data_IF_540670511192
#
_entry.id   IF_540670511192
#
_cell.length_a   1.000
_cell.length_b   1.000
_cell.length_c   1.000
_cell.angle_alpha   90.00
_cell.angle_beta   90.00
_cell.angle_gamma   90.00
#
_symmetry.space_group_name_H-M   'P 1'
#
loop_
_entity.id
_entity.type
_entity.pdbx_description
1 polymer ?
#
# COMPACT_ATOMS: atom_id res chain seq x y z
N UNK A 1 6.37 2.28 -16.22
CA UNK A 1 6.68 0.62 -16.03
C UNK A 1 6.31 -0.36 -17.12
N UNK A 2 5.06 -0.30 -17.82
CA UNK A 2 4.66 -1.03 -18.90
C UNK A 2 5.89 -0.86 -19.91
N UNK A 3 6.63 0.15 -20.79
CA UNK A 3 7.41 0.42 -21.34
C UNK A 3 9.04 -0.18 -20.92
N UNK A 4 9.31 -0.65 -19.66
CA UNK A 4 10.33 -1.17 -19.31
C UNK A 4 10.38 -2.62 -18.88
N UNK A 5 9.24 -3.42 -18.85
CA UNK A 5 8.47 -4.50 -19.37
C UNK A 5 8.68 -4.84 -20.48
N UNK A 6 8.46 -4.50 -21.74
CA UNK A 6 8.45 -4.53 -22.65
C UNK A 6 10.34 -4.90 -23.22
N UNK A 7 10.55 -4.12 -22.62
CA UNK A 7 12.41 -3.77 -23.26
C UNK A 7 13.33 -5.15 -22.25
N UNK A 8 12.35 -5.03 -21.59
CA UNK A 8 13.16 -6.42 -20.44
C UNK A 8 12.79 -7.94 -21.32
N UNK A 9 11.52 -7.92 -21.98
CA UNK A 9 10.97 -9.43 -22.50
C UNK A 9 11.44 -9.30 -23.62
N UNK A 10 11.84 -8.29 -24.30
CA UNK A 10 12.75 -8.04 -25.98
C UNK A 10 13.65 -8.34 -25.59
N UNK A 11 15.05 -8.23 -24.45
CA UNK A 11 16.04 -8.47 -23.92
C UNK A 11 16.29 -10.10 -24.09
N UNK A 12 15.23 -10.38 -23.41
CA UNK A 12 15.06 -11.86 -22.71
C UNK A 12 14.61 -12.82 -23.99
N UNK A 13 14.69 -12.47 -24.74
CA UNK A 13 14.28 -13.23 -26.04
C UNK A 13 15.53 -14.45 -26.07
N UNK A 14 16.70 -13.67 -25.82
CA UNK A 14 18.10 -14.55 -26.57
C UNK A 14 18.41 -15.18 -24.95
N UNK A 15 17.42 -14.74 -23.71
CA UNK A 15 18.23 -15.22 -22.10
C UNK A 15 17.86 -16.69 -22.19
N UNK A 16 18.12 -16.91 -20.86
CA UNK A 16 17.79 -18.25 -20.29
C UNK A 16 16.57 -18.55 -19.73
N UNK A 17 16.08 -19.48 -19.75
CA UNK A 17 14.80 -19.67 -19.81
C UNK A 17 14.18 -19.42 -18.34
N UNK A 18 14.96 -19.48 -17.32
CA UNK A 18 14.43 -18.66 -16.45
C UNK A 18 14.04 -17.24 -16.13
N UNK A 19 14.99 -16.26 -16.76
CA UNK A 19 14.54 -15.37 -16.60
C UNK A 19 13.66 -14.97 -17.47
N UNK A 20 13.12 -15.65 -18.83
CA UNK A 20 12.17 -15.50 -19.88
C UNK A 20 10.69 -16.01 -18.93
N UNK A 21 10.73 -16.93 -17.74
CA UNK A 21 9.50 -16.95 -17.13
C UNK A 21 9.43 -15.72 -16.07
N UNK A 22 10.34 -15.32 -15.03
CA UNK A 22 10.43 -14.48 -14.17
C UNK A 22 9.49 -13.13 -14.81
N UNK A 23 10.21 -12.75 -16.18
CA UNK A 23 9.56 -11.74 -16.70
C UNK A 23 8.16 -12.07 -16.88
N UNK A 24 7.85 -13.07 -17.18
CA UNK A 24 6.44 -13.28 -17.83
C UNK A 24 5.25 -13.43 -16.18
N UNK A 25 6.00 -13.88 -14.96
CA UNK A 25 5.70 -13.43 -14.03
C UNK A 25 5.45 -12.15 -13.35
N UNK A 26 6.29 -11.66 -13.35
CA UNK A 26 6.15 -10.05 -12.79
C UNK A 26 4.88 -9.25 -13.76
N UNK A 27 5.07 -9.57 -15.32
CA UNK A 27 4.25 -8.79 -16.19
C UNK A 27 2.83 -9.60 -15.53
N UNK A 28 2.32 -10.95 -15.19
CA UNK A 28 1.31 -11.16 -14.71
C UNK A 28 1.04 -10.35 -13.81
N UNK A 29 1.42 -10.21 -12.13
CA UNK A 29 1.60 -9.65 -10.76
C UNK A 29 1.37 -8.71 -11.24
N UNK A 30 1.73 -7.67 -12.57
CA UNK A 30 1.70 -5.90 -12.47
C UNK A 30 0.45 -6.02 -13.26
N UNK A 31 -0.24 -6.54 -14.17
CA UNK A 31 -1.34 -6.90 -14.81
C UNK A 31 -2.70 -7.18 -13.46
N UNK A 32 -2.69 -7.78 -12.55
CA UNK A 32 -3.14 -8.38 -11.48
C UNK A 32 -3.81 -6.74 -10.76
N UNK A 33 -2.53 -6.36 -10.03
CA UNK A 33 -2.60 -5.32 -9.34
C UNK A 33 -3.01 -4.20 -10.16
N UNK A 34 -2.66 -3.60 -11.62
CA UNK A 34 -3.61 -2.91 -12.73
C UNK A 34 -5.00 -2.53 -12.30
N UNK A 35 -5.49 -4.72 -12.38
CA UNK A 35 -6.97 -4.89 -12.54
C UNK A 35 -7.70 -4.25 -11.01
N UNK A 36 -6.83 -4.68 -10.00
CA UNK A 36 -6.99 -4.41 -8.67
C UNK A 36 -7.16 -3.11 -8.17
N UNK A 37 -6.73 -2.08 -8.81
CA UNK A 37 -6.62 -0.79 -8.71
C UNK A 37 -7.59 -0.29 -9.88
N UNK A 38 -8.48 -0.54 -10.21
CA UNK A 38 -9.30 -0.38 -11.65
C UNK A 38 -10.63 0.31 -10.54
N UNK A 39 -10.93 1.61 -10.98
CA UNK A 39 -11.85 1.84 -9.52
C UNK A 39 -13.73 1.25 -10.09
N UNK A 40 -13.58 0.79 -11.75
CA UNK A 40 -14.58 0.03 -11.88
C UNK A 40 -15.08 -1.34 -11.55
N UNK A 41 -14.22 -2.17 -10.88
CA UNK A 41 -14.13 -3.06 -9.92
C UNK A 41 -14.54 -2.83 -8.09
N UNK A 42 -14.76 -1.87 -7.99
CA UNK A 42 -15.11 -1.63 -6.94
C UNK A 42 -16.93 -1.90 -6.43
N UNK A 43 -17.31 -2.80 -7.19
CA UNK A 43 -18.50 -3.24 -6.32
C UNK A 43 -18.66 -2.98 -4.77
N UNK A 44 -19.37 -2.55 -4.29
CA UNK A 44 -20.35 -2.02 -3.30
C UNK A 44 -19.84 -2.63 -1.96
N UNK A 45 -18.93 -1.55 -1.15
CA UNK A 45 -19.15 -2.00 0.39
C UNK A 45 -19.57 -0.63 1.22
N UNK A 46 -21.19 -0.80 1.28
CA UNK A 46 -21.54 0.36 2.36
C UNK A 46 -21.15 0.57 3.49
N UNK A 47 -20.15 0.99 3.66
CA UNK A 47 -19.05 1.15 5.00
C UNK A 47 -18.22 2.28 4.77
N UNK A 48 -18.81 3.24 4.13
CA UNK A 48 -18.22 4.63 4.50
C UNK A 48 -17.49 5.50 5.84
N UNK A 49 -17.46 4.01 6.17
CA UNK A 49 -16.54 5.09 7.95
C UNK A 49 -16.05 6.11 7.18
N UNK A 50 -16.57 7.03 8.12
CA UNK A 50 -16.01 8.62 7.60
C UNK A 50 -14.28 8.01 8.54
N UNK A 51 -13.29 8.08 8.01
CA UNK A 51 -12.00 8.58 8.94
C UNK A 51 -12.31 9.45 9.09
N UNK A 52 -12.69 9.79 10.57
CA UNK A 52 -12.31 11.33 10.97
C UNK A 52 -10.96 11.58 10.82
N UNK A 53 -10.71 12.58 10.07
CA UNK A 53 -8.91 13.00 9.97
C UNK A 53 -8.86 13.53 11.45
N UNK A 54 -7.99 12.87 11.95
CA UNK A 54 -7.62 13.48 13.31
C UNK A 54 -7.03 14.57 13.02
N UNK A 55 -7.92 15.55 13.46
CA UNK A 55 -7.70 17.44 13.23
C UNK A 55 -6.59 17.52 14.09
N UNK A 56 -5.20 17.04 13.34
CA UNK A 56 -3.97 17.38 14.14
C UNK A 56 -3.13 16.94 13.12
N UNK A 57 -2.01 17.97 12.98
CA UNK A 57 -1.25 18.07 11.78
C UNK A 57 -1.01 16.53 11.20
N UNK A 58 -0.60 16.53 10.30
CA UNK A 58 -0.50 15.10 9.43
C UNK A 58 1.04 14.96 9.78
N UNK A 59 1.39 14.40 10.69
CA UNK A 59 2.69 14.40 11.52
C UNK A 59 3.57 13.64 10.04
N UNK A 60 5.02 14.65 10.33
CA UNK A 60 5.64 13.60 9.02
C UNK A 60 6.50 12.58 9.81
N UNK A 61 6.47 11.49 8.84
CA UNK A 61 7.13 10.28 9.34
C UNK A 61 8.25 10.67 9.88
N UNK A 62 8.92 9.61 10.99
CA UNK A 62 9.86 9.89 11.99
C UNK A 62 11.15 9.81 11.47
N UNK A 63 10.90 8.49 10.50
CA UNK A 63 12.34 7.77 9.87
C UNK A 63 12.62 8.35 8.69
N UNK A 64 11.52 9.08 7.77
CA UNK A 64 12.57 9.54 6.51
C UNK A 64 12.35 10.88 6.64
N UNK A 65 11.07 11.17 7.18
CA UNK A 65 10.65 12.48 6.92
C UNK A 65 9.90 13.55 5.57
N UNK A 66 9.66 12.44 4.78
CA UNK A 66 9.65 12.66 3.30
C UNK A 66 8.14 13.14 3.05
N UNK A 67 7.05 12.05 3.42
CA UNK A 67 6.03 12.10 3.72
C UNK A 67 5.36 11.72 5.44
N UNK A 68 4.31 12.72 5.57
CA UNK A 68 3.29 12.19 6.85
C UNK A 68 3.02 11.19 7.01
N UNK A 69 2.46 10.33 8.34
CA UNK A 69 2.12 9.11 8.13
C UNK A 69 0.35 9.30 8.40
N UNK A 70 -0.03 8.20 7.13
CA UNK A 70 -1.69 8.07 7.31
C UNK A 70 -1.70 6.86 7.96
N UNK A 71 -3.33 7.18 8.35
CA UNK A 71 -4.05 6.01 8.55
C UNK A 71 -4.29 4.97 8.27
N UNK A 72 -4.03 3.76 8.16
CA UNK A 72 -5.00 2.75 7.30
C UNK A 72 -5.96 2.29 7.58
N UNK A 73 -6.88 2.70 6.75
CA UNK A 73 -8.19 2.40 6.73
C UNK A 73 -8.88 0.28 7.46
N UNK A 74 -9.46 0.61 8.29
CA UNK A 74 -10.16 -0.93 8.72
C UNK A 74 -8.95 -1.44 9.77
N UNK A 75 -7.67 -0.83 10.16
CA UNK A 75 -6.58 -1.33 11.09
C UNK A 75 -6.90 -0.50 12.34
N UNK A 76 -7.95 -0.92 13.09
CA UNK A 76 -8.02 -0.40 14.45
C UNK A 76 -7.93 -1.42 15.50
N UNK A 77 -7.52 -1.64 16.48
CA UNK A 77 -6.87 -2.05 17.50
C UNK A 77 -7.50 -2.02 18.68
N UNK A 78 -7.77 -2.78 19.58
CA UNK A 78 -7.77 -1.71 21.18
C UNK A 78 -6.59 -1.72 21.51
N UNK A 79 -6.61 -0.37 22.63
CA UNK A 79 -4.92 0.29 22.82
C UNK A 79 -4.71 -1.15 23.74
N UNK A 80 -3.57 -1.45 24.30
CA UNK A 80 -2.78 -2.28 25.50
C UNK A 80 -2.61 -1.25 26.32
N UNK A 81 -2.78 0.11 26.77
CA UNK A 81 -3.02 1.08 27.48
C UNK A 81 -4.05 0.93 28.07
N UNK A 82 -3.98 0.99 30.07
CA UNK A 82 -4.96 0.58 31.11
C UNK A 82 -6.29 1.37 31.02
N UNK A 83 -5.93 2.34 30.42
CA UNK A 83 -7.69 3.62 29.74
C UNK A 83 -8.47 2.86 29.06
N UNK A 84 -8.27 1.90 28.17
CA UNK A 84 -8.88 1.33 27.39
C UNK A 84 -9.50 2.10 26.39
N UNK A 85 -8.50 2.73 25.30
CA UNK A 85 -8.32 3.44 24.26
C UNK A 85 -8.89 2.22 22.95
N UNK A 86 -8.86 2.77 21.82
CA UNK A 86 -8.57 2.31 20.52
C UNK A 86 -7.58 3.32 19.92
N UNK A 87 -6.90 2.40 19.17
CA UNK A 87 -5.38 2.41 18.26
C UNK A 87 -5.99 2.42 17.10
N UNK A 88 -5.88 3.35 16.04
CA UNK A 88 -5.21 3.16 14.57
C UNK A 88 -3.96 2.54 14.00
N UNK A 89 -3.57 2.03 12.83
CA UNK A 89 -2.37 1.85 12.70
C UNK A 89 -2.27 3.22 11.31
N UNK A 90 -0.95 3.51 11.29
CA UNK A 90 -0.04 4.80 10.66
C UNK A 90 0.65 3.94 10.21
N UNK A 91 0.83 3.89 8.81
CA UNK A 91 1.87 3.91 7.40
C UNK A 91 2.36 5.03 6.74
N UNK A 92 4.10 5.05 6.79
CA UNK A 92 4.32 5.45 5.25
C UNK A 92 4.43 4.80 4.30
N UNK A 93 4.23 5.47 3.39
CA UNK A 93 4.19 5.19 1.85
C UNK A 93 5.25 5.46 1.61
N UNK A 94 6.38 6.31 1.95
CA UNK A 94 8.00 6.08 1.24
C UNK A 94 8.51 5.21 1.96
N UNK A 95 9.20 5.10 3.05
CA UNK A 95 9.99 3.67 3.92
C UNK A 95 9.20 2.84 4.61
N UNK A 96 8.11 2.57 4.97
CA UNK A 96 6.98 1.44 5.49
C UNK A 96 7.11 1.48 7.12
N UNK A 97 7.46 2.63 7.49
CA UNK A 97 7.19 2.74 8.52
C UNK A 97 6.17 2.50 9.33
N UNK A 98 5.56 2.10 10.36
CA UNK A 98 4.75 1.88 11.27
C UNK A 98 4.29 2.45 12.25
N UNK A 99 3.35 2.06 12.80
CA UNK A 99 3.27 2.89 14.18
C UNK A 99 1.48 3.16 14.98
N UNK A 100 1.15 2.58 16.04
CA UNK A 100 -0.37 2.55 16.89
C UNK A 100 -0.30 3.44 17.59
N UNK A 101 -1.38 4.67 17.08
CA UNK A 101 -2.18 5.81 17.61
C UNK A 101 -3.20 6.08 17.82
N UNK A 102 -3.82 6.45 19.19
CA UNK A 102 -4.89 6.78 19.73
C UNK A 102 -5.63 7.29 19.06
N UNK A 103 -6.90 7.38 18.45
CA UNK A 103 -7.73 7.71 17.88
C UNK A 103 -9.33 7.99 18.96
#
# INVERSE_FOLDING_TARGET
MRRHLDALQSAAGEADAHVRDLVAQLSGELAGLEQALDPRQSESSPGHAVTREPDGDAEKCPCCTLRSLYAVPGEVRDSQDRDGGREALFHCWSCGYDTWRPI
#
